data_IF_845534787827
#
_entry.id   IF_845534787827
#
_cell.length_a   1.000
_cell.length_b   1.000
_cell.length_c   1.000
_cell.angle_alpha   90.00
_cell.angle_beta   90.00
_cell.angle_gamma   90.00
#
_symmetry.space_group_name_H-M   'P 1'
#
loop_
_entity.id
_entity.type
_entity.pdbx_description
1 polymer ?
#
# COMPACT_ATOMS: atom_id res chain seq x y z
N UNK A 1 -7.08 -19.55 -11.64
CA UNK A 1 -6.43 -18.81 -11.17
C UNK A 1 -5.16 -19.87 -9.32
N UNK A 2 -4.74 -20.12 -10.39
CA UNK A 2 -4.31 -21.64 -9.50
C UNK A 2 -2.79 -21.71 -8.81
N UNK A 3 -2.49 -20.33 -9.63
CA UNK A 3 -0.60 -20.33 -9.01
C UNK A 3 -0.20 -19.77 -8.21
N UNK A 4 -1.13 -19.26 -7.37
CA UNK A 4 -0.60 -18.05 -6.61
C UNK A 4 -0.81 -18.34 -5.09
N UNK A 5 -1.19 -19.75 -4.77
CA UNK A 5 -1.55 -19.93 -3.61
C UNK A 5 -0.09 -20.53 -2.14
N UNK A 6 0.76 -21.08 -2.89
CA UNK A 6 1.53 -21.29 -2.09
C UNK A 6 2.56 -20.25 -1.36
N UNK A 7 2.67 -18.94 -2.09
CA UNK A 7 3.43 -18.01 -1.94
C UNK A 7 2.42 -16.43 -1.31
N UNK A 8 2.92 -15.68 -0.36
CA UNK A 8 2.62 -13.89 -0.78
C UNK A 8 2.07 -13.49 -1.65
N UNK A 9 0.78 -13.39 -1.93
CA UNK A 9 0.94 -12.82 -3.63
C UNK A 9 1.84 -11.52 -4.17
N UNK A 10 1.91 -10.49 -2.89
CA UNK A 10 3.37 -9.64 -3.02
C UNK A 10 4.65 -10.11 -3.46
N UNK A 11 4.99 -11.31 -2.85
CA UNK A 11 5.94 -11.91 -3.28
C UNK A 11 5.94 -12.47 -4.75
N UNK A 12 4.98 -13.07 -4.93
CA UNK A 12 4.84 -13.77 -6.43
C UNK A 12 5.03 -12.65 -7.40
N UNK A 13 3.89 -11.58 -7.52
CA UNK A 13 4.31 -10.83 -8.08
C UNK A 13 5.79 -9.86 -8.36
N UNK A 14 5.98 -9.62 -7.15
CA UNK A 14 7.60 -8.69 -7.46
C UNK A 14 8.78 -9.99 -7.80
N UNK A 15 8.49 -11.17 -7.84
CA UNK A 15 9.81 -12.15 -8.20
C UNK A 15 9.94 -12.65 -9.45
N UNK A 16 8.01 -13.18 -9.92
CA UNK A 16 7.88 -14.05 -10.55
C UNK A 16 7.48 -12.93 -11.92
N UNK A 17 6.59 -12.05 -12.09
CA UNK A 17 5.84 -11.21 -12.48
C UNK A 17 7.01 -9.94 -12.90
N UNK A 18 8.08 -9.89 -11.98
CA UNK A 18 8.88 -8.39 -12.35
C UNK A 18 9.99 -9.04 -13.43
N UNK A 19 10.15 -10.78 -13.51
CA UNK A 19 11.36 -11.33 -14.58
C UNK A 19 11.02 -11.54 -15.59
N UNK A 20 9.51 -11.61 -16.16
CA UNK A 20 9.00 -11.61 -17.51
C UNK A 20 8.31 -10.54 -17.95
N UNK A 21 8.13 -9.30 -17.19
CA UNK A 21 7.51 -8.39 -17.57
C UNK A 21 8.11 -7.07 -16.97
N UNK A 22 9.27 -7.20 -16.51
CA UNK A 22 10.42 -5.82 -16.06
C UNK A 22 9.63 -5.34 -14.89
N UNK A 23 10.40 -4.05 -13.81
CA UNK A 23 10.31 -3.91 -12.40
C UNK A 23 9.36 -2.56 -13.04
N UNK A 24 8.75 -2.00 -13.64
CA UNK A 24 6.85 -1.54 -13.77
C UNK A 24 6.58 -2.37 -15.04
N UNK A 25 4.93 -2.85 -14.40
CA UNK A 25 4.36 -3.37 -14.89
C UNK A 25 2.92 -3.39 -14.66
N UNK A 26 1.65 -3.02 -15.68
CA UNK A 26 0.66 -3.24 -15.36
C UNK A 26 -0.16 -4.52 -15.17
N UNK A 27 -0.89 -5.22 -14.39
CA UNK A 27 -1.39 -5.95 -14.00
C UNK A 27 -2.74 -6.26 -13.53
N UNK A 28 -3.85 -6.53 -14.46
CA UNK A 28 -5.19 -6.78 -14.33
C UNK A 28 -5.88 -8.01 -13.03
N UNK A 29 -6.49 -7.60 -12.37
CA UNK A 29 -6.80 -8.01 -11.25
C UNK A 29 -8.20 -8.16 -11.41
N UNK A 30 -9.11 -8.90 -11.69
CA UNK A 30 -10.42 -8.78 -11.80
C UNK A 30 -10.85 -7.98 -12.72
N UNK A 31 -11.88 -7.12 -12.47
CA UNK A 31 -12.25 -5.59 -13.17
C UNK A 31 -10.81 -4.36 -13.00
N UNK A 32 -9.89 -4.56 -12.00
CA UNK A 32 -9.21 -3.22 -11.77
C UNK A 32 -7.99 -3.57 -12.42
N UNK A 33 -7.24 -2.62 -12.92
CA UNK A 33 -5.95 -2.43 -13.28
C UNK A 33 -4.91 -2.12 -12.27
N UNK A 34 -4.16 -2.69 -11.93
CA UNK A 34 -2.71 -2.12 -10.69
C UNK A 34 -1.77 -2.15 -11.77
N UNK A 35 -1.02 -0.43 -11.27
CA UNK A 35 0.47 -0.53 -11.75
C UNK A 35 0.88 -1.34 -10.48
N UNK A 36 2.56 -2.31 -10.62
CA UNK A 36 3.19 -3.04 -9.85
C UNK A 36 4.43 -2.31 -10.06
N UNK A 37 5.02 -1.89 -8.93
CA UNK A 37 6.56 -1.51 -8.98
C UNK A 37 7.40 -1.85 -8.45
N UNK A 38 8.17 -3.28 -8.57
CA UNK A 38 8.98 -3.68 -8.20
C UNK A 38 10.27 -3.70 -7.94
N UNK A 39 10.81 -2.32 -8.75
CA UNK A 39 12.02 -1.35 -7.86
C UNK A 39 11.90 -0.10 -7.25
N UNK A 40 13.24 -0.08 -6.73
CA UNK A 40 13.35 1.56 -5.90
C UNK A 40 12.52 2.66 -6.92
N UNK A 41 13.36 3.01 -7.96
CA UNK A 41 13.52 3.81 -9.03
C UNK A 41 11.80 3.91 -9.38
N UNK A 42 11.05 2.76 -9.65
CA UNK A 42 9.77 2.99 -9.40
C UNK A 42 8.80 3.16 -8.85
N UNK A 43 9.23 3.05 -7.47
CA UNK A 43 8.38 3.22 -6.66
C UNK A 43 8.87 4.84 -6.48
N UNK A 44 9.63 5.17 -5.99
CA UNK A 44 10.12 6.94 -5.98
C UNK A 44 8.95 7.35 -7.05
N UNK A 45 8.99 6.82 -8.22
CA UNK A 45 8.63 7.64 -9.19
C UNK A 45 6.71 7.95 -9.26
N UNK A 46 6.26 6.84 -8.56
CA UNK A 46 4.41 6.54 -8.54
C UNK A 46 4.80 7.15 -7.20
N UNK A 47 5.17 6.78 -6.20
CA UNK A 47 4.93 7.24 -4.82
C UNK A 47 5.53 8.55 -4.66
N UNK A 48 6.37 9.30 -4.58
CA UNK A 48 6.70 10.57 -4.30
C UNK A 48 6.38 11.45 -5.59
N UNK A 49 6.79 11.19 -6.80
CA UNK A 49 6.60 12.35 -7.99
C UNK A 49 5.36 12.70 -8.15
N UNK A 50 4.78 11.11 -8.57
CA UNK A 50 3.04 11.30 -8.82
C UNK A 50 2.21 10.45 -7.92
N UNK A 51 2.30 11.09 -6.64
CA UNK A 51 1.66 10.06 -5.27
C UNK A 51 0.50 10.81 -5.36
N UNK A 52 -0.42 12.49 -5.60
CA UNK A 52 -1.23 12.61 -6.07
C UNK A 52 -2.28 12.11 -6.83
N UNK A 53 -1.69 11.96 -7.67
CA UNK A 53 -2.15 10.84 -9.18
C UNK A 53 -2.71 9.51 -8.29
N UNK A 54 -2.05 8.94 -7.83
CA UNK A 54 -1.99 7.55 -7.33
C UNK A 54 -2.32 7.38 -6.07
N UNK A 55 -3.08 8.74 -5.46
CA UNK A 55 -3.57 8.56 -3.97
C UNK A 55 -5.27 7.83 -3.78
N UNK A 56 -5.69 8.45 -5.28
CA UNK A 56 -7.03 7.69 -5.59
C UNK A 56 -7.00 5.88 -4.94
N UNK A 57 -8.37 5.75 -4.23
CA UNK A 57 -8.26 4.15 -4.30
C UNK A 57 -9.41 3.51 -4.82
N UNK A 58 -9.17 2.60 -5.43
CA UNK A 58 -10.17 1.78 -6.25
C UNK A 58 -11.01 1.26 -5.68
N UNK A 59 -12.55 2.00 -6.19
CA UNK A 59 -13.94 1.12 -5.30
C UNK A 59 -14.06 -0.26 -5.64
N UNK A 60 -13.91 -0.91 -4.34
CA UNK A 60 -13.96 -2.22 -4.66
C UNK A 60 -15.15 -2.33 -2.97
N UNK A 61 -15.96 -3.24 -3.23
CA UNK A 61 -16.71 -3.53 -2.35
C UNK A 61 -16.41 -4.07 -1.17
N UNK A 62 -15.28 -4.77 -0.58
CA UNK A 62 -14.42 -4.97 0.53
C UNK A 62 -13.63 -3.65 1.20
N UNK A 63 -13.41 -2.51 0.05
CA UNK A 63 -13.04 -1.33 0.48
C UNK A 63 -14.26 -0.15 1.09
N UNK A 64 -15.44 -0.48 0.42
CA UNK A 64 -16.65 -0.03 0.95
C UNK A 64 -16.75 -0.46 2.49
N UNK A 65 -16.51 -1.34 2.59
CA UNK A 65 -16.71 -2.34 4.34
C UNK A 65 -15.50 -1.70 5.36
N UNK A 66 -14.29 -2.31 4.74
CA UNK A 66 -12.85 -2.16 5.72
C UNK A 66 -12.63 -0.70 5.88
N UNK A 67 -12.89 0.18 4.74
CA UNK A 67 -12.59 1.72 5.17
C UNK A 67 -13.78 2.59 4.83
N UNK A 68 -14.68 2.09 5.66
CA UNK A 68 -15.90 2.72 5.88
C UNK A 68 -16.58 3.75 5.05
N UNK A 69 -16.82 3.37 3.87
CA UNK A 69 -17.20 3.74 2.46
C UNK A 69 -15.77 4.40 1.84
N UNK A 70 -15.04 4.09 2.34
CA UNK A 70 -13.53 4.76 1.73
C UNK A 70 -13.69 6.22 0.54
N UNK A 71 -14.07 6.74 1.79
CA UNK A 71 -14.37 8.14 1.43
C UNK A 71 -12.27 8.71 1.18
N UNK A 72 -12.66 9.81 -0.06
CA UNK A 72 -10.88 10.50 0.15
C UNK A 72 -10.97 11.42 1.29
N UNK A 73 -9.93 10.76 1.86
CA UNK A 73 -9.37 11.82 3.15
C UNK A 73 -9.15 13.30 3.20
N UNK A 74 -8.65 13.48 1.59
CA UNK A 74 -8.43 14.29 1.14
C UNK A 74 -7.61 15.81 1.84
N UNK A 75 -8.39 16.71 1.62
CA UNK A 75 -7.68 17.93 2.70
C UNK A 75 -6.51 17.67 3.99
N UNK A 76 -7.67 16.94 4.81
CA UNK A 76 -7.75 17.10 5.93
C UNK A 76 -6.56 15.57 6.64
N UNK A 77 -6.12 14.67 4.94
CA UNK A 77 -5.51 13.80 5.75
C UNK A 77 -4.12 13.91 6.27
N UNK A 78 -3.45 15.03 5.53
CA UNK A 78 -2.33 15.47 6.20
C UNK A 78 -2.60 15.85 8.12
N UNK A 79 -3.54 16.83 7.74
CA UNK A 79 -3.71 16.85 9.53
C UNK A 79 -4.06 15.72 10.20
N UNK A 80 -4.90 14.74 9.95
CA UNK A 80 -5.21 13.37 10.58
C UNK A 80 -3.58 12.47 10.74
N UNK A 81 -2.67 12.56 9.57
CA UNK A 81 -1.26 11.68 9.52
C UNK A 81 -0.41 12.60 10.83
N UNK A 82 -0.48 14.03 10.85
CA UNK A 82 -0.05 15.09 12.20
C UNK A 82 -0.55 14.69 13.02
N UNK A 83 -1.42 14.11 13.22
CA UNK A 83 -1.56 14.19 14.24
C UNK A 83 -1.83 13.15 15.01
N UNK A 84 -2.03 11.56 14.14
CA UNK A 84 -1.30 10.03 14.32
C UNK A 84 0.13 10.27 14.74
N UNK A 85 0.74 11.01 14.29
CA UNK A 85 2.12 10.69 14.26
C UNK A 85 2.78 11.61 15.72
N UNK A 86 2.28 12.76 16.09
CA UNK A 86 2.51 13.23 17.52
C UNK A 86 1.76 12.50 18.34
N UNK A 87 0.79 12.15 18.59
CA UNK A 87 -0.17 11.79 19.62
C UNK A 87 0.04 9.95 20.27
N UNK A 88 -0.20 9.09 18.58
CA UNK A 88 -0.08 7.79 18.63
C UNK A 88 0.91 7.19 18.62
N UNK A 89 1.74 7.59 17.18
CA UNK A 89 2.98 7.13 16.68
C UNK A 89 4.39 7.80 16.89
N UNK A 90 4.12 8.85 18.18
CA UNK A 90 5.39 9.25 18.59
C UNK A 90 6.06 8.93 19.46
N UNK A 91 7.21 9.17 19.68
CA UNK A 91 8.50 8.56 20.09
C UNK A 91 8.52 8.31 21.84
N UNK A 92 7.11 8.90 22.37
CA UNK A 92 7.01 9.67 23.73
C UNK A 92 5.94 8.32 24.01
N UNK A 93 5.09 7.47 23.18
CA UNK A 93 4.09 6.45 23.01
C UNK A 93 4.68 5.34 22.83
N UNK A 94 5.54 5.08 21.78
CA UNK A 94 6.33 3.50 20.99
C UNK A 94 7.49 3.18 22.43
N UNK A 95 7.59 4.21 22.98
CA UNK A 95 8.73 3.80 24.61
C UNK A 95 7.78 3.24 25.53
N UNK A 96 6.46 3.35 25.68
CA UNK A 96 5.91 2.62 26.62
C UNK A 96 5.17 1.64 26.12
N UNK A 97 4.60 1.63 24.94
CA UNK A 97 4.73 -0.15 24.68
C UNK A 97 5.91 -1.50 25.10
N UNK A 98 5.00 -2.08 25.55
CA UNK A 98 5.81 -3.50 26.48
C UNK A 98 6.54 -3.94 25.28
N UNK A 99 8.38 -3.80 25.62
CA UNK A 99 8.86 -4.44 24.44
C UNK A 99 8.53 -5.95 24.60
N UNK A 100 7.33 -6.47 23.99
CA UNK A 100 6.50 -7.89 24.50
C UNK A 100 7.79 -9.01 23.06
N UNK A 101 8.40 -9.58 23.94
CA UNK A 101 8.75 -10.65 22.72
C UNK A 101 8.73 -11.18 21.44
N UNK A 102 9.17 -10.61 20.29
CA UNK A 102 9.41 -11.70 19.50
C UNK A 102 10.88 -11.78 19.07
N UNK A 103 10.75 -13.41 20.12
CA UNK A 103 11.95 -14.10 19.59
C UNK A 103 11.65 -15.23 19.41
#
# INVERSE_FOLDING_TARGET
MHHLVPQLPFRALRRHLARKHGPLMLVRIGQVDLAVASSREAAEEILQKQGATFASRPELAATQVVLYGASDIGPYWKQLLRLCFTELLGAKRTRSSPSSGWN
#
